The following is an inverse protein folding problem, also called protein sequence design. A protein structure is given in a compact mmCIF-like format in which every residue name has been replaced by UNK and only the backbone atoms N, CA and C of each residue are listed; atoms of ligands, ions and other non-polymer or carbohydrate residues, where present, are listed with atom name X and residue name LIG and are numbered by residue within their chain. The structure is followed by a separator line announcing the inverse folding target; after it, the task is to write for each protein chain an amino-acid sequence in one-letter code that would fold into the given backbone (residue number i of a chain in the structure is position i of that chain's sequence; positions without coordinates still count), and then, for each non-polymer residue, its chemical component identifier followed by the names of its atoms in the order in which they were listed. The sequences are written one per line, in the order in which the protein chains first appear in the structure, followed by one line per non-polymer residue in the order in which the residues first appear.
data_IF_828583982140
#
_entry.id   IF_828583982140
#
_cell.length_a   1.000
_cell.length_b   1.000
_cell.length_c   1.000
_cell.angle_alpha   90.00
_cell.angle_beta   90.00
_cell.angle_gamma   90.00
#
_symmetry.space_group_name_H-M   'P 1'
#
loop_
_entity.id
_entity.type
_entity.pdbx_description
1 polymer ?
#
# COMPACT_ATOMS: atom_id res chain seq x y z
N UNK A 1 -19.96 7.77 0.88
CA UNK A 1 -18.51 7.09 0.15
C UNK A 1 -17.17 7.20 1.15
N UNK A 2 -16.90 5.99 0.91
CA UNK A 2 -15.81 5.58 2.07
C UNK A 2 -14.57 5.10 0.80
N UNK A 3 -13.36 5.96 1.06
CA UNK A 3 -12.30 5.75 -0.09
C UNK A 3 -11.01 5.24 0.70
N UNK A 4 -11.00 3.75 0.58
CA UNK A 4 -9.25 3.15 1.00
C UNK A 4 -8.32 3.14 0.03
N UNK A 5 -7.15 3.53 0.60
CA UNK A 5 -6.04 3.81 -0.13
C UNK A 5 -4.89 2.91 0.12
N UNK A 6 -4.82 2.34 -0.63
CA UNK A 6 -2.73 1.65 -0.89
C UNK A 6 -2.26 2.98 -0.63
N UNK A 7 -0.24 2.01 -0.57
CA UNK A 7 0.08 3.39 -0.53
C UNK A 7 1.25 2.81 -1.69
N UNK A 8 1.92 2.35 -1.86
CA UNK A 8 3.00 1.94 -2.54
C UNK A 8 2.61 1.52 -3.55
N UNK A 9 3.14 2.11 -5.01
CA UNK A 9 2.51 1.74 -6.06
C UNK A 9 1.34 2.58 -6.42
N UNK A 10 0.61 3.25 -5.15
CA UNK A 10 -1.37 3.95 -5.62
C UNK A 10 -0.69 5.63 -5.15
N UNK A 11 0.15 5.74 -4.50
CA UNK A 11 -0.26 7.31 -4.18
C UNK A 11 1.48 7.49 -4.15
N UNK A 12 2.13 6.66 -3.59
CA UNK A 12 3.73 6.79 -3.46
C UNK A 12 4.40 5.92 -4.11
N UNK A 13 5.89 6.38 -4.86
CA UNK A 13 6.81 5.58 -5.29
C UNK A 13 7.71 5.25 -4.19
N UNK A 14 7.88 4.46 -3.41
CA UNK A 14 8.92 4.23 -2.21
C UNK A 14 10.06 3.35 -3.03
N UNK A 15 9.79 2.86 -4.33
CA UNK A 15 11.20 1.77 -4.72
C UNK A 15 12.29 1.77 -3.88
N UNK A 16 12.76 3.13 -4.45
CA UNK A 16 13.98 3.58 -4.07
C UNK A 16 14.35 3.17 -2.81
N UNK A 17 13.62 3.76 -2.08
CA UNK A 17 14.20 3.33 -0.75
C UNK A 17 13.58 1.55 -0.07
N UNK A 18 13.05 1.09 -0.84
CA UNK A 18 12.70 -0.33 -0.55
C UNK A 18 13.84 -0.85 -1.09
N UNK A 19 14.32 -1.33 -2.16
CA UNK A 19 15.57 -1.41 -2.59
C UNK A 19 16.99 -1.47 -1.68
N UNK A 20 16.94 -0.31 -1.75
CA UNK A 20 18.38 0.37 -0.98
C UNK A 20 18.04 -0.46 0.69
N UNK A 21 16.87 -0.37 0.87
CA UNK A 21 17.19 -1.06 2.46
C UNK A 21 17.15 -2.55 2.64
N UNK A 22 16.75 -3.33 1.62
CA UNK A 22 16.65 -4.98 0.98
C UNK A 22 18.05 -4.86 1.28
N UNK A 23 18.78 -4.70 -0.12
CA UNK A 23 20.45 -4.42 -0.09
C UNK A 23 21.23 -4.26 1.36
N UNK A 24 21.03 -3.35 2.00
CA UNK A 24 21.32 -3.06 3.03
C UNK A 24 21.48 -4.39 3.81
N UNK A 25 19.97 -5.09 4.11
CA UNK A 25 19.61 -5.98 5.05
C UNK A 25 20.61 -7.26 4.78
N UNK A 26 20.76 -7.38 3.40
CA UNK A 26 21.55 -8.60 2.80
C UNK A 26 23.44 -8.42 3.38
N UNK A 27 23.35 -6.97 2.98
CA UNK A 27 24.98 -6.71 2.99
C UNK A 27 25.42 -6.84 4.59
N UNK A 28 24.44 -6.12 5.92
CA UNK A 28 24.24 -6.57 6.86
C UNK A 28 25.14 -7.82 7.49
N UNK A 29 24.09 -8.62 6.61
CA UNK A 29 24.05 -10.12 7.50
C UNK A 29 25.27 -10.79 6.29
N UNK A 30 26.20 -10.51 5.48
CA UNK A 30 26.71 -10.92 4.95
C UNK A 30 25.85 -12.23 3.76
N UNK A 31 24.68 -11.89 3.18
CA UNK A 31 23.87 -12.41 2.63
C UNK A 31 24.18 -12.46 0.93
N UNK A 32 23.82 -13.29 -0.26
CA UNK A 32 23.94 -13.06 -1.51
C UNK A 32 22.56 -12.55 -1.66
N UNK A 33 22.86 -10.65 -2.43
CA UNK A 33 21.77 -10.15 -2.93
C UNK A 33 20.60 -10.69 -3.83
N UNK A 34 19.49 -10.63 -3.55
CA UNK A 34 18.46 -10.50 -4.60
C UNK A 34 18.53 -9.81 -5.62
N UNK A 35 17.87 -9.95 -6.92
CA UNK A 35 18.10 -8.64 -7.94
C UNK A 35 16.88 -8.08 -7.72
N UNK A 36 16.88 -6.93 -8.06
CA UNK A 36 16.18 -5.63 -7.50
C UNK A 36 14.50 -6.37 -8.32
N UNK A 37 14.50 -6.88 -9.61
CA UNK A 37 13.17 -7.68 -10.03
C UNK A 37 12.60 -8.49 -8.89
N UNK A 38 13.72 -9.44 -8.30
CA UNK A 38 12.90 -10.42 -7.06
C UNK A 38 12.30 -10.23 -6.52
N UNK A 39 12.89 -8.55 -5.98
CA UNK A 39 12.19 -7.77 -4.64
C UNK A 39 11.08 -7.12 -4.97
N UNK A 40 11.21 -6.35 -6.30
CA UNK A 40 9.77 -5.96 -7.08
C UNK A 40 9.01 -6.37 -7.33
N UNK A 41 9.20 -7.81 -7.45
CA UNK A 41 8.41 -8.79 -7.82
C UNK A 41 7.18 -9.25 -6.53
N UNK A 42 7.88 -9.04 -5.28
CA UNK A 42 7.34 -9.41 -3.91
C UNK A 42 6.34 -7.75 -2.93
N UNK A 43 6.74 -6.51 -3.94
CA UNK A 43 6.48 -5.46 -3.04
C UNK A 43 4.86 -5.29 -3.05
N UNK A 44 3.83 -5.27 -1.64
CA UNK A 44 2.84 -5.36 -1.20
C UNK A 44 2.45 -6.41 -0.51
N UNK A 45 3.52 -7.58 -0.75
CA UNK A 45 3.32 -8.58 0.76
C UNK A 45 4.22 -7.75 2.04
N UNK A 46 3.61 -8.34 2.95
CA UNK A 46 4.54 -8.44 4.31
C UNK A 46 5.84 -8.16 4.49
N UNK A 47 7.14 -7.79 4.98
CA UNK A 47 8.67 -7.82 4.81
C UNK A 47 8.91 -9.57 5.55
N UNK A 48 8.33 -9.41 6.52
CA UNK A 48 8.59 -11.29 6.98
C UNK A 48 8.40 -11.99 5.32
N UNK A 49 6.94 -12.20 4.90
CA UNK A 49 6.46 -12.71 3.64
C UNK A 49 7.76 -12.66 2.36
N UNK A 50 7.96 -11.34 2.19
CA UNK A 50 9.37 -10.95 1.08
C UNK A 50 10.10 -11.58 1.40
N UNK A 51 11.13 -11.71 2.89
CA UNK A 51 12.10 -12.18 3.34
C UNK A 51 12.01 -13.77 2.64
N UNK A 52 11.33 -14.64 3.51
CA UNK A 52 10.82 -15.48 3.21
C UNK A 52 11.16 -16.48 1.89
N UNK A 53 10.24 -15.41 1.01
CA UNK A 53 9.83 -15.84 -0.53
C UNK A 53 11.46 -15.70 -1.09
N UNK A 54 12.45 -14.15 -0.59
CA UNK A 54 13.48 -14.31 -1.37
C UNK A 54 14.45 -15.34 -0.34
N UNK A 55 14.15 -16.29 0.15
CA UNK A 55 15.25 -17.37 0.50
C UNK A 55 15.81 -17.41 1.58
N UNK A 56 15.31 -16.60 2.78
CA UNK A 56 16.13 -16.41 4.43
C UNK A 56 15.31 -16.73 5.12
N UNK A 57 16.23 -17.85 5.64
CA UNK A 57 15.79 -18.75 6.95
C UNK A 57 14.62 -18.67 8.03
N UNK A 58 13.53 -18.76 7.99
CA UNK A 58 12.53 -18.28 9.11
C UNK A 58 13.18 -18.22 10.43
N UNK A 59 14.39 -18.30 10.71
CA UNK A 59 14.61 -18.19 11.78
C UNK A 59 15.73 -17.16 11.69
N UNK A 60 15.92 -16.38 10.49
CA UNK A 60 16.59 -15.36 10.35
C UNK A 60 15.86 -13.70 10.25
N UNK A 61 14.77 -14.57 9.74
CA UNK A 61 13.66 -13.45 9.33
C UNK A 61 13.77 -11.90 10.02
N UNK A 62 13.45 -12.18 10.71
CA UNK A 62 12.73 -10.99 12.25
C UNK A 62 14.31 -10.36 11.92
N UNK A 63 15.38 -10.84 11.88
CA UNK A 63 16.72 -10.15 12.11
C UNK A 63 17.17 -9.08 10.92
N UNK A 64 16.95 -10.03 9.30
CA UNK A 64 16.78 -8.73 8.30
C UNK A 64 15.63 -7.91 8.47
N UNK A 65 14.34 -8.33 9.02
CA UNK A 65 13.37 -6.97 8.92
C UNK A 65 13.78 -6.69 9.78
N UNK A 66 14.44 -6.54 11.10
CA UNK A 66 14.93 -5.42 12.18
C UNK A 66 15.33 -4.17 11.14
N UNK A 67 16.88 -5.23 10.47
CA UNK A 67 17.97 -4.03 10.22
C UNK A 67 17.57 -3.30 8.97
N UNK A 68 16.36 -3.95 8.42
CA UNK A 68 15.53 -3.07 6.79
C UNK A 68 14.68 -2.12 7.32
N UNK A 69 14.07 -2.08 8.94
CA UNK A 69 13.39 -1.15 9.09
C UNK A 69 14.24 -0.21 9.96
N UNK A 70 15.48 -0.27 10.68
CA UNK A 70 16.10 0.32 10.95
C UNK A 70 16.80 1.27 9.33
N UNK A 71 16.90 0.82 8.45
CA UNK A 71 18.23 1.66 7.35
C UNK A 71 16.35 2.35 6.86
N UNK A 72 15.80 2.12 6.41
CA UNK A 72 14.45 2.72 5.70
C UNK A 72 13.77 3.57 6.91
N UNK A 73 14.09 4.01 7.81
CA UNK A 73 13.28 4.89 8.60
C UNK A 73 14.52 5.67 8.23
N UNK A 74 15.51 5.67 7.95
CA UNK A 74 16.66 7.11 7.97
C UNK A 74 16.64 7.09 6.29
N UNK A 75 16.13 6.89 5.16
CA UNK A 75 16.11 7.18 3.86
C UNK A 75 15.10 7.10 3.19
N UNK A 76 13.66 6.69 3.83
CA UNK A 76 12.57 6.60 3.64
C UNK A 76 11.80 8.31 2.85
N UNK A 77 11.90 9.00 4.01
CA UNK A 77 11.43 10.67 3.56
C UNK A 77 12.58 10.83 2.10
N UNK A 78 13.71 10.51 2.11
CA UNK A 78 14.40 11.14 1.18
C UNK A 78 14.25 10.41 -0.19
N UNK A 79 13.66 9.52 -0.11
CA UNK A 79 13.94 8.67 -1.50
C UNK A 79 12.28 7.62 -1.43
N UNK A 80 11.41 8.38 -1.19
CA UNK A 80 9.92 8.34 -1.14
C UNK A 80 9.83 9.71 -2.21
N UNK A 81 8.94 9.38 -3.16
CA UNK A 81 8.58 10.27 -3.86
C UNK A 81 6.90 10.29 -3.94
N UNK A 82 5.60 11.16 -3.97
CA UNK A 82 4.46 11.11 -4.53
C UNK A 82 4.19 10.54 -6.64
N UNK A 83 3.51 9.65 -6.55
CA UNK A 83 3.03 9.76 -8.10
C UNK A 83 2.08 10.49 -8.43
N UNK A 84 2.01 10.53 -9.33
CA UNK A 84 1.84 11.51 -10.33
C UNK A 84 0.58 12.05 -9.92
N UNK A 85 0.19 13.11 -9.62
CA UNK A 85 -1.44 13.67 -9.26
C UNK A 85 -1.60 13.31 -8.21
N UNK A 86 -0.76 12.65 -7.09
CA UNK A 86 -1.47 11.83 -5.73
C UNK A 86 -1.61 13.06 -4.55
N UNK A 87 -1.13 14.36 -4.64
CA UNK A 87 -1.38 15.20 -4.06
C UNK A 87 -3.17 15.72 -4.04
N UNK A 88 -2.98 16.02 -5.81
CA UNK A 88 -4.35 16.13 -6.40
C UNK A 88 -5.42 15.09 -6.66
N UNK A 89 -4.76 13.95 -6.11
CA UNK A 89 -6.09 12.73 -6.00
C UNK A 89 -6.64 12.75 -4.59
N UNK A 90 -5.63 12.91 -3.36
CA UNK A 90 -6.64 12.99 -2.06
C UNK A 90 -7.00 14.23 -2.13
N UNK A 91 -6.58 15.48 -2.46
CA UNK A 91 -7.31 16.37 -2.20
C UNK A 91 -8.88 16.84 -3.21
N UNK A 92 -8.84 16.05 -3.96
CA UNK A 92 -10.08 16.12 -4.45
C UNK A 92 -11.20 15.17 -4.33
N UNK A 93 -10.45 13.91 -3.37
CA UNK A 93 -11.27 12.77 -3.08
C UNK A 93 -12.08 13.16 -1.82
N UNK A 94 -10.97 13.65 -1.02
CA UNK A 94 -11.65 14.53 0.32
C UNK A 94 -13.04 15.34 0.68
N UNK A 95 -12.98 15.62 -0.79
CA UNK A 95 -14.14 17.06 -1.10
C UNK A 95 -15.63 16.03 -1.20
N UNK A 96 -15.59 14.93 -1.33
CA UNK A 96 -17.10 14.13 -1.60
C UNK A 96 -16.79 12.72 -0.82
N UNK A 97 -15.80 12.22 -0.22
CA UNK A 97 -15.67 11.00 0.60
C UNK A 97 -14.79 10.69 1.92
N UNK A 98 -14.72 10.58 2.55
CA UNK A 98 -14.01 9.58 3.54
C UNK A 98 -12.87 8.86 3.33
N UNK A 99 -11.89 9.38 3.65
CA UNK A 99 -10.58 8.45 3.08
C UNK A 99 -9.84 7.96 4.65
N UNK A 100 -8.85 6.99 3.88
CA UNK A 100 -8.28 6.35 4.61
C UNK A 100 -7.37 5.23 3.65
N UNK A 101 -6.29 5.00 4.84
CA UNK A 101 -5.15 4.20 4.32
C UNK A 101 -5.07 2.68 4.96
N UNK A 102 -5.11 1.74 3.81
CA UNK A 102 -4.54 0.05 4.24
C UNK A 102 -3.82 -0.21 3.67
N UNK A 103 -2.91 -0.38 4.15
CA UNK A 103 -1.22 -0.76 3.43
C UNK A 103 -0.85 -1.84 4.52
N UNK A 104 -0.15 -3.10 3.45
CA UNK A 104 1.13 -3.74 4.29
C UNK A 104 2.42 -3.16 4.61
N UNK A 105 2.68 -2.06 4.66
CA UNK A 105 3.85 -0.96 5.07
C UNK A 105 3.21 -1.25 6.58
N UNK A 106 4.53 -0.85 7.11
CA UNK A 106 4.21 -0.39 9.09
C UNK A 106 3.43 0.73 9.02
N UNK A 107 2.18 0.93 9.74
CA UNK A 107 1.42 2.34 9.93
C UNK A 107 2.47 3.22 10.23
N UNK A 108 3.41 3.43 11.11
CA UNK A 108 4.33 4.28 11.73
C UNK A 108 5.16 4.87 10.62
N UNK A 109 5.39 4.12 9.50
CA UNK A 109 6.39 4.57 8.63
C UNK A 109 5.61 5.49 7.45
N UNK A 110 4.48 4.75 7.46
CA UNK A 110 3.25 5.53 6.37
C UNK A 110 2.98 6.56 6.44
N UNK A 111 2.42 6.85 8.15
CA UNK A 111 2.23 8.08 9.01
C UNK A 111 3.79 9.28 8.48
N UNK A 112 4.81 8.66 8.96
CA UNK A 112 5.67 9.95 8.65
C UNK A 112 5.48 10.23 6.97
N UNK A 113 5.70 9.54 6.04
CA UNK A 113 5.55 10.06 4.77
C UNK A 113 4.59 10.79 4.60
N UNK A 114 3.30 10.53 5.09
CA UNK A 114 1.95 11.46 4.54
C UNK A 114 2.14 12.21 5.02
N UNK A 115 2.69 12.25 6.54
CA UNK A 115 3.19 13.75 6.79
C UNK A 115 4.32 14.68 6.54
N UNK A 116 5.35 14.26 5.81
CA UNK A 116 6.36 14.79 4.80
C UNK A 116 5.42 15.44 3.91
N UNK A 117 4.60 14.46 3.24
CA UNK A 117 3.86 15.16 2.16
C UNK A 117 2.87 15.88 2.33
N UNK A 118 2.69 16.41 3.49
CA UNK A 118 1.30 16.99 3.65
C UNK A 118 0.06 16.52 3.53
N UNK A 119 0.24 15.32 3.53
CA UNK A 119 -1.44 14.88 3.11
C UNK A 119 -2.07 13.84 4.93
N UNK A 120 -1.20 13.52 5.54
CA UNK A 120 -1.88 13.05 6.49
C UNK A 120 -3.49 13.63 7.27
N UNK A 121 -3.57 14.61 7.10
CA UNK A 121 -4.80 15.41 8.16
C UNK A 121 -5.46 15.35 6.70
N UNK A 122 -5.98 14.87 5.89
CA UNK A 122 -6.99 13.98 4.86
C UNK A 122 -7.76 12.65 4.84
N UNK A 123 -7.15 11.80 5.73
CA UNK A 123 -7.19 10.76 6.16
C UNK A 123 -7.90 10.72 7.19
N UNK A 124 -8.92 9.95 7.64
CA UNK A 124 -9.42 9.87 8.77
C UNK A 124 -9.15 8.46 9.47
N UNK A 125 -8.50 7.55 8.50
CA UNK A 125 -8.04 6.11 9.10
C UNK A 125 -6.51 5.86 8.58
N UNK A 126 -5.99 5.15 8.99
CA UNK A 126 -4.82 4.83 8.98
C UNK A 126 -4.48 3.08 9.89
N UNK A 127 -4.45 2.01 8.84
CA UNK A 127 -4.13 0.94 9.18
C UNK A 127 -3.38 0.09 8.43
N UNK A 128 -1.99 -0.01 9.11
CA UNK A 128 -0.25 -0.45 9.07
C UNK A 128 -0.81 -1.76 8.38
N UNK A 129 0.52 -2.64 8.54
CA UNK A 129 1.15 -4.15 8.90
C UNK A 129 0.52 -4.38 10.63
N UNK A 130 1.13 -3.42 11.49
CA UNK A 130 1.42 -4.15 13.51
C UNK A 130 -0.08 -3.44 14.00
N UNK A 131 -0.97 -3.10 12.46
CA UNK A 131 -2.48 -3.55 13.42
C UNK A 131 -3.32 -4.16 13.10
N UNK A 132 -2.63 -5.24 12.30
CA UNK A 132 -3.59 -6.69 11.97
C UNK A 132 -3.10 -8.01 12.07
N UNK A 133 -3.69 -8.98 12.02
CA UNK A 133 -3.19 -10.41 12.60
C UNK A 133 -2.55 -10.73 10.95
N UNK A 134 -3.62 -10.47 10.24
CA UNK A 134 -3.85 -11.08 8.63
C UNK A 134 -3.82 -10.04 8.07
N UNK A 135 -2.69 -9.55 7.06
CA UNK A 135 -2.51 -8.30 6.47
C UNK A 135 -3.10 -8.74 4.85
N UNK A 136 -3.20 -7.90 4.31
CA UNK A 136 -4.06 -7.87 2.68
C UNK A 136 -2.98 -9.30 2.19
N UNK A 137 -3.62 -10.48 1.48
CA UNK A 137 -5.51 -10.26 0.90
C UNK A 137 -6.55 -10.46 1.80
N UNK A 138 -5.59 -10.94 3.31
CA UNK A 138 -7.14 -11.13 4.10
C UNK A 138 -8.16 -9.60 4.46
N UNK A 139 -9.29 -9.96 4.83
CA UNK A 139 -10.32 -8.62 4.76
C UNK A 139 -10.40 -7.84 6.63
N UNK A 140 -9.24 -7.85 6.83
CA UNK A 140 -9.26 -7.65 8.13
C UNK A 140 -9.21 -6.40 8.19
N UNK A 141 -7.17 -5.69 7.30
CA UNK A 141 -7.55 -4.21 7.25
C UNK A 141 -8.53 -3.53 7.02
N UNK A 142 -9.27 -3.82 5.79
CA UNK A 142 -10.48 -3.24 5.58
C UNK A 142 -11.47 -3.29 6.33
N UNK A 143 -11.68 -4.44 7.26
CA UNK A 143 -13.14 -4.58 8.15
C UNK A 143 -12.47 -3.51 9.43
N UNK A 144 -11.06 -3.53 9.72
CA UNK A 144 -10.55 -2.66 11.06
C UNK A 144 -10.71 -0.92 10.45
N UNK A 145 -10.12 -0.77 9.40
CA UNK A 145 -10.23 0.60 9.18
C UNK A 145 -11.69 0.79 9.34
N UNK A 146 -12.75 0.31 7.94
CA UNK A 146 -14.15 0.35 9.08
C UNK A 146 -14.89 0.28 10.19
N UNK A 147 -14.31 -0.19 11.08
CA UNK A 147 -14.79 -0.04 11.95
C UNK A 147 -14.13 0.98 13.18
N UNK A 148 -13.02 1.41 12.87
CA UNK A 148 -12.15 3.00 13.25
C UNK A 148 -13.04 4.11 12.73
N UNK A 149 -13.66 3.88 11.35
CA UNK A 149 -14.43 5.29 10.62
C UNK A 149 -15.80 5.15 11.65
N UNK A 150 -16.17 3.85 12.39
CA UNK A 150 -17.77 3.89 12.59
C UNK A 150 -18.89 4.32 11.59
N UNK A 151 -18.38 4.12 10.40
CA UNK A 151 -19.40 5.18 9.08
C UNK A 151 -20.18 3.98 8.69
N UNK A 152 -21.80 3.86 8.68
CA UNK A 152 -22.60 3.40 7.85
C UNK A 152 -22.48 3.60 7.22
N UNK A 153 -22.13 2.88 5.62
CA UNK A 153 -22.11 3.71 4.54
C UNK A 153 -21.70 2.04 3.19
N UNK A 154 -22.43 1.97 2.37
CA UNK A 154 -22.92 0.70 1.61
C UNK A 154 -21.77 1.05 0.17
N UNK A 155 -21.20 2.50 -0.32
CA UNK A 155 -20.69 2.92 -1.42
C UNK A 155 -19.03 3.10 -0.82
N UNK A 156 -18.55 2.00 -0.76
CA UNK A 156 -16.71 1.41 0.34
C UNK A 156 -15.83 1.07 -1.15
N UNK A 157 -15.30 1.78 -1.24
CA UNK A 157 -13.98 1.45 -2.62
C UNK A 157 -12.49 1.35 -2.07
N UNK A 158 -12.13 0.16 -2.47
CA UNK A 158 -10.53 0.26 -2.27
C UNK A 158 -9.83 0.34 -3.22
N UNK A 159 -8.71 1.28 -3.26
CA UNK A 159 -8.07 1.58 -4.78
C UNK A 159 -6.77 1.15 -4.33
N UNK A 160 -6.09 0.13 -4.97
CA UNK A 160 -4.66 -0.13 -4.87
C UNK A 160 -4.51 -0.95 -6.19
N UNK A 161 -2.52 -0.97 -6.14
CA UNK A 161 -2.04 -0.97 -7.77
C UNK A 161 -1.97 -2.71 -7.86
N UNK A 162 -1.84 -3.54 -6.37
CA UNK A 162 -1.53 -5.42 -6.30
C UNK A 162 -2.72 -5.86 -6.83
N UNK A 163 -2.71 -7.46 -6.55
CA UNK A 163 -3.83 -8.28 -6.76
C UNK A 163 -4.33 -8.49 -5.01
N UNK A 164 -3.52 -8.16 -4.40
CA UNK A 164 -3.45 -8.24 -2.39
C UNK A 164 -4.72 -7.36 -2.30
N UNK A 165 -5.13 -6.22 -2.51
CA UNK A 165 -5.89 -4.85 -2.37
C UNK A 165 -7.38 -5.59 -2.97
N UNK A 166 -6.88 -5.87 -4.41
CA UNK A 166 -8.34 -6.53 -4.76
C UNK A 166 -9.22 -7.43 -3.98
N UNK A 167 -8.12 -8.96 -3.80
CA UNK A 167 -8.94 -9.97 -3.15
C UNK A 167 -8.76 -9.41 -1.83
N UNK A 168 -8.17 -8.72 -1.15
CA UNK A 168 -8.64 -7.80 0.26
C UNK A 168 -9.93 -7.60 0.28
N UNK A 169 -10.46 -6.21 -0.88
CA UNK A 169 -12.04 -5.65 -1.08
C UNK A 169 -12.42 -7.13 -1.05
N UNK A 170 -12.29 -8.24 -1.95
CA UNK A 170 -13.37 -8.91 -2.56
C UNK A 170 -13.75 -9.65 -0.91
N UNK A 171 -12.57 -9.83 -0.42
CA UNK A 171 -13.05 -10.60 1.05
C UNK A 171 -13.51 -9.74 1.90
N UNK A 172 -13.89 -8.73 2.23
CA UNK A 172 -14.00 -7.68 2.95
C UNK A 172 -15.36 -6.96 1.97
N UNK A 173 -15.85 -7.92 0.98
CA UNK A 173 -17.41 -7.29 0.76
C UNK A 173 -17.59 -6.14 0.27
N UNK A 174 -16.83 -5.14 -0.19
CA UNK A 174 -16.38 -4.29 -0.79
C UNK A 174 -16.01 -3.77 -2.02
N UNK A 175 -16.42 -2.59 -2.95
CA UNK A 175 -15.84 -2.81 -3.90
C UNK A 175 -14.58 -2.40 -4.18
N UNK A 176 -13.79 -2.79 -5.31
CA UNK A 176 -12.86 -2.07 -5.96
C UNK A 176 -11.73 -1.86 -7.09
N UNK A 177 -10.73 -0.67 -6.92
CA UNK A 177 -10.51 -0.26 -8.27
C UNK A 177 -8.96 -0.69 -8.41
N UNK A 178 -8.51 -1.35 -9.50
CA UNK A 178 -7.21 -1.46 -9.88
C UNK A 178 -5.66 -0.39 -10.76
N UNK A 179 -5.43 -0.24 -10.21
CA UNK A 179 -4.01 1.11 -10.99
C UNK A 179 -3.05 0.22 -11.55
N UNK A 180 -2.67 0.95 -12.22
CA UNK A 180 -1.56 0.56 -12.72
C UNK A 180 -0.22 1.59 -13.42
N UNK A 181 -0.69 1.98 -12.17
CA UNK A 181 0.86 2.94 -11.23
C UNK A 181 1.50 2.43 -10.78
N UNK A 182 1.79 1.11 -10.40
CA UNK A 182 2.25 0.34 -9.29
C UNK A 182 2.74 -0.94 -10.07
N UNK A 183 3.19 -2.23 -9.19
CA UNK A 183 3.93 -3.11 -9.17
C UNK A 183 3.05 -4.26 -10.46
N UNK A 184 1.74 -4.26 -9.83
CA UNK A 184 0.78 -5.48 -10.85
C UNK A 184 1.00 -5.39 -12.58
N UNK A 185 0.55 -6.16 -13.18
CA UNK A 185 0.50 -5.60 -14.60
C UNK A 185 -0.98 -5.66 -15.00
N UNK A 186 -1.78 -5.15 -16.04
CA UNK A 186 -3.24 -5.11 -16.26
C UNK A 186 -3.69 -6.90 -16.29
N UNK A 187 -3.09 -7.33 -16.65
CA UNK A 187 -3.87 -8.77 -16.72
C UNK A 187 -3.78 -9.66 -15.88
N UNK A 188 -2.91 -9.39 -14.52
CA UNK A 188 -3.13 -9.70 -13.25
C UNK A 188 -4.59 -9.13 -12.38
N UNK A 189 -4.91 -7.11 -12.44
CA UNK A 189 -5.38 -7.01 -12.02
C UNK A 189 -7.45 -7.73 -13.00
N UNK A 190 -6.97 -7.50 -13.94
CA UNK A 190 -8.41 -7.79 -14.55
C UNK A 190 -8.85 -9.03 -14.12
N UNK A 191 -8.41 -9.93 -13.54
CA UNK A 191 -8.82 -11.16 -12.68
C UNK A 191 -10.07 -10.88 -11.90
N UNK A 192 -9.61 -9.96 -11.08
CA UNK A 192 -10.07 -9.25 -9.68
C UNK A 192 -11.05 -8.14 -9.59
N UNK A 193 -11.09 -7.58 -10.66
CA UNK A 193 -12.20 -6.40 -11.04
C UNK A 193 -12.36 -5.80 -12.47
N UNK A 194 -13.71 -5.47 -12.90
CA UNK A 194 -13.47 -4.94 -13.95
C UNK A 194 -12.99 -3.16 -14.13
N UNK A 195 -12.81 -2.59 -13.00
CA UNK A 195 -12.50 -0.99 -12.96
C UNK A 195 -11.07 -0.78 -12.39
N UNK A 196 -10.57 -0.94 -13.83
CA UNK A 196 -8.79 -0.70 -13.85
C UNK A 196 -8.49 0.76 -14.64
N UNK A 197 -7.67 1.53 -14.01
CA UNK A 197 -7.44 2.94 -14.34
C UNK A 197 -5.87 3.04 -14.39
N UNK A 198 -5.46 4.04 -14.68
CA UNK A 198 -3.88 4.36 -15.40
C UNK A 198 -3.51 4.75 -14.23
N UNK A 199 -3.83 5.19 -13.26
CA UNK A 199 -3.81 5.75 -11.79
C UNK A 199 -4.70 6.10 -10.66
N UNK A 200 -4.20 6.13 -9.60
CA UNK A 200 -5.45 6.90 -8.62
C UNK A 200 -6.05 8.18 -8.68
N UNK A 201 -6.04 9.42 -9.42
CA UNK A 201 -6.03 10.32 -9.90
C UNK A 201 -7.37 9.93 -11.34
N UNK A 202 -7.24 8.69 -12.10
CA UNK A 202 -8.39 8.75 -12.98
C UNK A 202 -9.15 8.35 -12.18
N UNK A 203 -8.54 7.30 -11.30
CA UNK A 203 -9.94 6.21 -10.52
C UNK A 203 -10.83 7.40 -9.59
N UNK A 204 -10.63 8.18 -9.19
CA UNK A 204 -11.48 9.51 -8.39
C UNK A 204 -12.16 9.88 -9.50
N UNK A 205 -11.47 10.41 -10.62
CA UNK A 205 -12.75 11.14 -11.22
C UNK A 205 -13.72 10.27 -11.58
N UNK A 206 -13.29 9.03 -12.03
CA UNK A 206 -14.40 7.92 -12.13
C UNK A 206 -15.65 8.11 -11.21
N UNK A 207 -15.09 7.94 -9.75
CA UNK A 207 -15.64 7.63 -8.67
C UNK A 207 -17.08 9.06 -8.52
N UNK A 208 -15.93 10.57 -9.02
CA UNK A 208 -16.83 11.81 -8.74
C UNK A 208 -18.21 11.67 -9.66
N UNK A 209 -17.79 11.24 -10.82
CA UNK A 209 -18.74 11.44 -11.90
C UNK A 209 -19.72 10.47 -12.00
N UNK A 210 -19.40 9.22 -10.88
CA UNK A 210 -20.69 8.47 -10.68
C UNK A 210 -21.56 8.70 -9.54
N UNK A 211 -21.27 9.51 -8.52
CA UNK A 211 -22.46 10.45 -7.72
C UNK A 211 -22.74 11.68 -8.24
N UNK A 212 -22.49 11.68 -9.24
CA UNK A 212 -23.19 12.99 -10.04
C UNK A 212 -24.13 12.83 -11.04
#
# INVERSE_FOLDING_TARGET
MIILFDLDGTLIDSTEAILESFHNSFDVHNHPHPSDEDIKALIGHPLDIMYTRLGIDENLVWDFVATYKEHYREISTLKTKLLNKASQTVIEASKFATLGIVTTKTGRYSKVLMEHFELIHYFDVLVGREDVEHPKPHKEPILKALKILNINDNDIWMIGDTQLDLISAKNANVNSIGVLSGYDTKNTLEQYTDFIFKDAYEAIKYLKNRNN
#
